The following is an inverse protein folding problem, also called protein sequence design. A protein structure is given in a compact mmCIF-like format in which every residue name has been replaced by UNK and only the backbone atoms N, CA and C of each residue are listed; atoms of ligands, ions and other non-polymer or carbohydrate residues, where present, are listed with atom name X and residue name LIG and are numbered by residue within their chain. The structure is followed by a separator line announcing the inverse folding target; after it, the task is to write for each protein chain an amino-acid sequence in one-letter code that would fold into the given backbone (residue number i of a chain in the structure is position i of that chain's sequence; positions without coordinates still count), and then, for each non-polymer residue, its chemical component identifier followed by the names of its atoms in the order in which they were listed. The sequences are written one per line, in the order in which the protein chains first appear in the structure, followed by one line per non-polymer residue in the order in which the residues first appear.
data_IF_575939372881
#
_entry.id   IF_575939372881
#
_cell.length_a   1.000
_cell.length_b   1.000
_cell.length_c   1.000
_cell.angle_alpha   90.00
_cell.angle_beta   90.00
_cell.angle_gamma   90.00
#
_symmetry.space_group_name_H-M   'P 1'
#
loop_
_entity.id
_entity.type
_entity.pdbx_description
1 polymer ?
#
# COMPACT_ATOMS: atom_id res chain seq x y z
N UNK A 1 -59.77 15.34 -14.14
CA UNK A 1 -59.28 14.02 -13.85
C UNK A 1 -58.35 14.44 -15.54
N UNK A 2 -58.26 14.89 -16.39
CA UNK A 2 -57.36 14.94 -17.40
C UNK A 2 -55.81 15.58 -16.56
N UNK A 3 -55.75 16.51 -15.90
CA UNK A 3 -54.55 17.06 -15.31
C UNK A 3 -53.57 16.18 -15.01
N UNK A 4 -54.38 14.86 -14.18
CA UNK A 4 -53.16 13.74 -13.57
C UNK A 4 -52.85 13.11 -14.80
N UNK A 5 -53.10 12.82 -15.90
CA UNK A 5 -53.02 11.84 -16.29
C UNK A 5 -51.71 12.70 -17.40
N UNK A 6 -51.38 13.99 -17.79
CA UNK A 6 -50.09 14.62 -17.93
C UNK A 6 -49.04 14.83 -17.18
N UNK A 7 -48.99 14.40 -15.71
CA UNK A 7 -48.12 14.48 -15.11
C UNK A 7 -47.76 13.17 -15.31
N UNK A 8 -48.69 12.37 -15.33
CA UNK A 8 -47.87 10.72 -15.92
C UNK A 8 -47.32 10.15 -16.47
N UNK A 9 -47.72 10.80 -17.31
CA UNK A 9 -47.23 10.69 -18.83
C UNK A 9 -45.37 11.27 -19.57
N UNK A 10 -45.75 12.41 -18.20
CA UNK A 10 -44.42 13.39 -18.44
C UNK A 10 -43.42 12.23 -17.71
N UNK A 11 -43.68 11.73 -16.39
CA UNK A 11 -43.14 11.16 -15.37
C UNK A 11 -42.13 10.38 -15.98
N UNK A 12 -43.32 9.29 -17.00
CA UNK A 12 -42.86 8.20 -18.03
C UNK A 12 -41.63 7.94 -18.91
N UNK A 13 -42.23 9.29 -19.40
CA UNK A 13 -41.19 10.41 -20.49
C UNK A 13 -39.47 10.12 -20.01
N UNK A 14 -39.91 11.28 -18.56
CA UNK A 14 -38.36 11.25 -18.06
C UNK A 14 -38.09 9.72 -17.56
N UNK A 15 -38.60 8.65 -17.30
CA UNK A 15 -37.93 7.55 -16.96
C UNK A 15 -37.41 6.50 -18.05
N UNK A 16 -37.70 6.83 -19.45
CA UNK A 16 -37.38 6.26 -20.14
C UNK A 16 -35.90 6.89 -21.17
N UNK A 17 -35.66 7.79 -20.38
CA UNK A 17 -34.21 8.47 -21.00
C UNK A 17 -33.07 7.86 -20.02
N UNK A 18 -33.44 7.30 -18.81
CA UNK A 18 -32.72 6.63 -18.23
C UNK A 18 -32.23 5.33 -18.13
N UNK A 19 -32.29 4.79 -19.78
CA UNK A 19 -31.40 3.75 -19.61
C UNK A 19 -30.53 3.41 -20.84
N UNK A 20 -29.39 3.33 -20.14
CA UNK A 20 -28.04 2.60 -20.58
C UNK A 20 -26.77 3.17 -19.86
N UNK A 21 -26.75 2.81 -18.36
CA UNK A 21 -25.39 2.91 -18.21
C UNK A 21 -24.93 2.02 -18.77
N UNK A 22 -24.33 1.52 -19.40
CA UNK A 22 -22.93 1.05 -19.82
C UNK A 22 -21.79 1.15 -18.88
N UNK A 23 -21.55 0.15 -18.08
CA UNK A 23 -20.39 -0.31 -17.46
C UNK A 23 -20.37 1.23 -15.87
N UNK A 24 -20.66 0.63 -15.02
CA UNK A 24 -20.40 0.76 -13.40
C UNK A 24 -18.99 0.07 -13.63
N UNK A 25 -17.65 1.48 -12.96
CA UNK A 25 -16.69 0.52 -12.79
C UNK A 25 -16.86 -0.10 -11.47
N UNK A 26 -16.62 -1.65 -11.64
CA UNK A 26 -17.12 -2.05 -9.61
C UNK A 26 -15.41 -2.30 -9.49
N UNK A 27 -14.53 -2.82 -10.32
CA UNK A 27 -13.50 -3.12 -10.06
C UNK A 27 -12.79 -1.79 -10.38
N UNK A 28 -11.79 -1.14 -8.81
CA UNK A 28 -10.74 -0.21 -9.22
C UNK A 28 -9.63 -0.78 -9.60
N UNK A 29 -9.24 -0.90 -11.32
CA UNK A 29 -8.15 -1.48 -11.24
C UNK A 29 -6.55 -1.02 -10.21
N UNK A 30 -6.63 -1.72 -9.32
CA UNK A 30 -5.51 -1.23 -8.39
C UNK A 30 -4.20 -2.02 -9.11
N UNK A 31 -3.20 -1.05 -9.22
CA UNK A 31 -1.81 -1.03 -9.40
C UNK A 31 -0.68 -0.62 -8.06
N UNK A 32 -0.08 -1.32 -7.65
CA UNK A 32 0.98 -1.14 -6.54
C UNK A 32 2.17 -2.15 -6.42
N UNK A 33 2.47 -1.79 -5.15
CA UNK A 33 4.03 -2.83 -4.75
C UNK A 33 3.33 -4.18 -4.87
N UNK A 34 3.49 -5.35 -4.95
CA UNK A 34 3.56 -6.22 -4.30
C UNK A 34 3.95 -6.90 -3.31
N UNK A 35 3.31 -6.79 -1.71
CA UNK A 35 3.96 -7.96 -1.13
C UNK A 35 3.47 -9.34 -0.85
N UNK A 36 5.14 -9.81 -0.62
CA UNK A 36 5.34 -11.34 -0.30
C UNK A 36 6.10 -11.46 0.50
N UNK A 37 5.98 -13.04 1.56
CA UNK A 37 6.82 -13.22 2.27
C UNK A 37 6.42 -12.18 4.03
N UNK A 38 5.22 -12.40 3.87
CA UNK A 38 4.34 -11.77 5.14
C UNK A 38 4.98 -12.73 6.66
N UNK A 39 5.60 -12.36 7.60
CA UNK A 39 5.55 -12.80 8.51
C UNK A 39 5.39 -11.86 9.36
N UNK A 40 4.78 -12.17 11.04
CA UNK A 40 4.81 -11.52 11.96
C UNK A 40 5.36 -12.27 12.73
N UNK A 41 5.75 -11.32 13.77
CA UNK A 41 6.14 -12.43 15.46
C UNK A 41 5.85 -11.03 16.32
N UNK A 42 4.92 -11.58 17.35
CA UNK A 42 5.04 -10.76 18.66
C UNK A 42 5.55 -11.50 19.65
N UNK A 43 6.32 -10.49 20.49
CA UNK A 43 7.39 -10.66 21.24
C UNK A 43 6.81 -11.53 22.88
N UNK A 44 7.74 -12.02 23.41
CA UNK A 44 6.86 -12.33 24.59
C UNK A 44 6.99 -10.79 26.09
N UNK A 45 5.85 -11.12 26.61
CA UNK A 45 6.52 -10.01 27.87
C UNK A 45 7.89 -10.15 28.41
N UNK A 46 8.27 -9.23 28.56
CA UNK A 46 9.46 -8.75 29.08
C UNK A 46 10.75 -8.86 28.42
N UNK A 47 10.28 -8.68 26.96
CA UNK A 47 11.35 -8.95 25.92
C UNK A 47 11.79 -7.35 25.55
N UNK A 48 13.44 -7.44 26.37
CA UNK A 48 14.14 -5.99 26.01
C UNK A 48 15.16 -6.12 25.60
N UNK A 49 15.91 -5.12 24.73
CA UNK A 49 17.45 -4.50 24.77
C UNK A 49 17.49 -3.55 25.68
N UNK A 50 18.56 -4.00 26.53
CA UNK A 50 19.11 -3.58 27.62
C UNK A 50 20.93 -2.88 27.46
N UNK A 51 20.98 -4.32 27.00
CA UNK A 51 22.66 -4.05 26.63
C UNK A 51 22.88 -3.53 25.85
N UNK A 52 24.49 -2.47 25.86
CA UNK A 52 24.82 -1.51 24.26
C UNK A 52 26.21 -2.19 24.31
N UNK A 53 26.12 -1.98 22.73
CA UNK A 53 27.55 -2.24 22.39
C UNK A 53 28.47 -1.32 22.64
N UNK A 54 29.85 -1.67 23.17
CA UNK A 54 30.72 -1.18 23.37
C UNK A 54 31.73 -0.34 23.03
N UNK A 55 31.58 -1.21 21.61
CA UNK A 55 32.62 -0.67 20.49
C UNK A 55 31.94 -0.39 19.00
N UNK A 56 31.92 0.15 17.99
CA UNK A 56 31.14 -0.11 17.05
C UNK A 56 31.54 -0.98 15.87
N UNK A 57 33.14 -1.91 15.88
CA UNK A 57 33.51 -3.03 15.69
C UNK A 57 32.89 -4.24 15.62
N UNK A 58 32.03 -4.18 16.97
CA UNK A 58 30.86 -5.59 17.36
C UNK A 58 29.62 -5.48 16.32
N UNK A 59 29.64 -4.14 15.50
CA UNK A 59 28.10 -3.76 14.92
C UNK A 59 28.00 -4.68 13.67
N UNK A 60 26.80 -5.50 13.63
CA UNK A 60 26.76 -6.07 12.29
C UNK A 60 25.23 -5.88 11.83
N UNK A 61 24.03 -5.61 12.65
CA UNK A 61 22.93 -5.37 12.42
C UNK A 61 22.54 -5.97 10.72
N UNK A 62 22.70 -7.61 11.65
CA UNK A 62 22.30 -8.83 11.20
C UNK A 62 20.84 -9.25 11.01
N UNK A 63 20.22 -8.64 12.06
CA UNK A 63 18.77 -8.39 12.38
C UNK A 63 18.20 -6.90 12.77
N UNK A 64 16.55 -6.82 12.81
CA UNK A 64 16.25 -6.06 13.41
C UNK A 64 16.31 -5.54 14.51
N UNK A 65 17.03 -6.59 15.44
CA UNK A 65 17.10 -5.65 16.78
C UNK A 65 18.62 -6.18 17.37
N UNK A 66 19.58 -6.36 16.47
CA UNK A 66 20.99 -5.99 16.42
C UNK A 66 21.24 -4.51 15.79
N UNK A 67 20.07 -3.94 14.59
CA UNK A 67 20.22 -2.53 14.00
C UNK A 67 19.79 -1.61 15.23
N UNK A 68 18.97 -2.08 16.39
CA UNK A 68 17.67 -0.95 17.60
C UNK A 68 19.08 -1.08 18.97
N UNK A 69 19.73 -2.39 19.00
CA UNK A 69 20.74 -2.02 19.68
C UNK A 69 22.15 -1.44 19.24
N UNK A 70 22.44 -1.51 18.06
CA UNK A 70 23.12 -0.56 17.52
C UNK A 70 22.78 0.97 17.40
N UNK A 71 21.73 1.53 17.23
CA UNK A 71 20.80 2.35 17.15
C UNK A 71 20.63 3.37 18.81
N UNK A 72 20.71 2.76 19.44
CA UNK A 72 20.73 2.81 20.93
C UNK A 72 22.17 3.06 21.57
N UNK A 73 23.32 2.16 20.92
CA UNK A 73 24.54 2.14 21.19
C UNK A 73 25.57 3.18 20.83
N UNK A 74 24.66 4.23 19.76
CA UNK A 74 25.83 4.82 18.79
C UNK A 74 26.21 5.92 20.14
N UNK A 75 27.29 6.95 19.46
CA UNK A 75 28.42 7.41 20.41
C UNK A 75 28.69 8.88 19.10
N UNK A 76 28.51 8.47 18.63
CA UNK A 76 29.09 9.49 17.04
C UNK A 76 28.46 9.41 15.65
N UNK A 77 28.25 10.72 15.41
CA UNK A 77 27.93 10.44 13.69
C UNK A 77 28.13 9.35 12.86
N UNK A 78 29.47 9.05 12.51
CA UNK A 78 30.02 7.68 12.18
C UNK A 78 28.88 6.51 12.63
N UNK A 79 28.82 6.09 13.83
CA UNK A 79 27.78 5.51 13.55
C UNK A 79 26.47 5.16 13.73
N UNK A 80 25.99 6.39 14.07
CA UNK A 80 24.43 6.91 13.39
C UNK A 80 24.58 7.00 11.71
N UNK A 81 25.78 7.20 11.13
CA UNK A 81 25.56 7.06 9.08
C UNK A 81 25.29 5.36 9.18
N UNK A 82 26.34 4.78 9.98
CA UNK A 82 26.15 3.03 9.16
C UNK A 82 25.15 2.87 10.10
N UNK A 83 24.28 2.97 10.83
CA UNK A 83 23.24 2.59 11.08
C UNK A 83 21.82 3.01 9.84
N UNK A 84 22.24 4.13 9.60
CA UNK A 84 21.10 4.57 8.20
C UNK A 84 21.32 4.20 6.82
N UNK A 85 22.54 4.20 6.76
CA UNK A 85 22.91 4.01 5.21
C UNK A 85 23.40 4.99 4.72
N UNK A 86 23.38 6.37 5.01
CA UNK A 86 23.64 7.55 4.74
C UNK A 86 24.30 8.56 6.24
N UNK A 87 24.91 9.63 5.19
CA UNK A 87 25.26 10.37 5.94
C UNK A 87 24.10 10.91 7.30
N UNK A 88 24.24 10.64 8.23
CA UNK A 88 23.57 11.96 9.08
C UNK A 88 23.99 12.66 10.03
N UNK A 89 23.54 13.27 10.60
CA UNK A 89 23.60 14.17 12.17
C UNK A 89 22.90 13.72 13.04
N UNK A 90 23.67 14.19 14.47
CA UNK A 90 23.10 14.38 15.41
C UNK A 90 21.71 14.66 15.57
N UNK A 91 21.70 16.21 15.27
CA UNK A 91 20.50 17.23 15.29
C UNK A 91 19.62 16.84 14.27
N UNK A 92 19.69 16.34 13.17
CA UNK A 92 18.75 14.99 12.29
C UNK A 92 17.83 14.06 13.32
N UNK A 93 18.54 13.84 13.93
CA UNK A 93 18.37 12.62 15.18
C UNK A 93 17.73 12.67 16.60
N UNK A 94 16.13 12.40 16.20
CA UNK A 94 15.70 12.41 17.92
C UNK A 94 16.29 11.36 18.74
N UNK A 95 17.49 10.74 18.51
CA UNK A 95 18.41 9.45 19.20
C UNK A 95 18.66 10.21 20.42
N UNK A 96 19.44 11.35 20.88
CA UNK A 96 19.61 11.46 21.90
C UNK A 96 18.86 11.31 23.11
N UNK A 97 17.78 11.55 23.29
CA UNK A 97 16.42 10.78 24.52
C UNK A 97 16.66 9.33 24.19
N UNK A 98 16.82 8.59 23.63
CA UNK A 98 17.23 6.99 23.65
C UNK A 98 18.60 6.56 24.23
N UNK A 99 19.36 7.20 24.25
CA UNK A 99 21.02 7.10 24.94
C UNK A 99 20.92 7.33 26.05
N UNK A 100 19.95 7.64 27.26
CA UNK A 100 20.47 7.70 28.38
C UNK A 100 20.81 6.03 28.81
N UNK A 101 21.82 5.83 29.72
CA UNK A 101 22.22 4.77 30.12
C UNK A 101 21.36 3.86 30.98
N UNK A 102 19.84 4.52 31.63
CA UNK A 102 18.71 4.18 32.20
C UNK A 102 17.32 4.03 31.05
N UNK A 103 17.65 4.23 30.14
CA UNK A 103 16.65 3.60 28.88
C UNK A 103 16.72 2.23 28.39
N UNK A 104 15.76 2.21 28.32
CA UNK A 104 15.86 0.12 27.75
C UNK A 104 14.25 0.41 26.36
N UNK A 105 14.30 -0.43 25.42
CA UNK A 105 13.65 -0.92 24.48
C UNK A 105 12.51 -2.02 25.13
N UNK A 106 11.83 -2.20 24.87
CA UNK A 106 10.62 -3.15 25.16
C UNK A 106 9.82 -3.28 23.33
N UNK A 107 10.59 -4.65 23.23
CA UNK A 107 9.97 -5.10 22.10
C UNK A 107 8.50 -5.86 22.13
N UNK A 108 7.69 -5.51 20.88
CA UNK A 108 6.26 -5.64 21.16
C UNK A 108 5.88 -6.33 20.23
N UNK A 109 6.59 -5.72 18.81
CA UNK A 109 5.72 -6.79 17.18
C UNK A 109 6.76 -6.35 16.55
N UNK A 110 6.92 -7.08 15.13
CA UNK A 110 7.22 -7.22 14.51
C UNK A 110 7.07 -7.51 13.07
N UNK A 111 7.21 -7.36 12.29
CA UNK A 111 6.10 -7.37 11.00
C UNK A 111 7.44 -7.55 9.43
N UNK A 112 8.11 -8.64 9.26
CA UNK A 112 8.90 -8.55 7.88
C UNK A 112 7.69 -9.15 6.84
N UNK A 113 8.61 -8.01 6.04
CA UNK A 113 7.89 -8.68 4.52
C UNK A 113 8.93 -8.56 3.67
N UNK A 114 8.53 -8.29 1.98
CA UNK A 114 8.87 -8.22 0.71
C UNK A 114 8.24 -7.48 0.00
N UNK A 115 9.16 -6.24 -0.66
CA UNK A 115 8.72 -5.47 -1.72
C UNK A 115 9.48 -5.10 -2.35
N UNK A 116 9.16 -5.59 -4.08
CA UNK A 116 9.89 -5.70 -4.72
C UNK A 116 11.58 -6.29 -4.78
N UNK A 117 11.20 -7.59 -4.48
CA UNK A 117 12.64 -8.19 -3.99
C UNK A 117 13.01 -7.67 -2.67
N UNK A 118 13.14 -6.65 -2.42
CA UNK A 118 13.58 -6.52 -0.86
C UNK A 118 13.01 -6.78 0.06
N UNK A 119 13.80 -7.05 1.19
CA UNK A 119 13.31 -7.24 2.66
C UNK A 119 13.41 -5.85 3.46
N UNK A 120 12.15 -5.98 4.06
CA UNK A 120 12.06 -5.16 4.72
C UNK A 120 11.25 -5.61 6.00
N UNK A 121 11.37 -4.82 7.48
CA UNK A 121 10.37 -5.55 8.45
C UNK A 121 9.69 -3.57 9.53
N UNK A 122 8.84 -4.01 9.81
CA UNK A 122 8.11 -2.88 10.97
C UNK A 122 8.39 -3.32 12.00
N UNK A 123 9.61 -2.75 13.25
CA UNK A 123 9.17 -3.27 14.39
C UNK A 123 8.42 -1.74 15.49
N UNK A 124 7.55 -2.88 15.90
CA UNK A 124 6.80 -1.73 16.90
C UNK A 124 7.33 -1.82 18.61
N UNK A 125 7.62 -1.00 19.26
CA UNK A 125 8.44 -0.67 20.45
C UNK A 125 7.79 -0.19 21.70
N UNK A 126 8.56 0.26 22.60
CA UNK A 126 8.55 1.46 23.58
C UNK A 126 9.70 1.57 23.91
N UNK A 127 10.11 2.69 23.76
CA UNK A 127 11.09 3.11 24.58
C UNK A 127 10.67 3.39 25.54
N UNK A 128 11.35 2.63 26.71
CA UNK A 128 11.34 3.22 28.59
C UNK A 128 12.13 3.70 29.24
N UNK A 129 11.76 4.85 29.47
CA UNK A 129 13.06 5.70 30.42
C UNK A 129 12.38 5.55 32.29
N UNK A 130 12.90 6.14 32.92
CA UNK A 130 12.44 5.80 34.52
C UNK A 130 10.96 6.66 34.92
N UNK A 131 10.62 7.45 33.93
CA UNK A 131 9.22 7.97 34.05
C UNK A 131 8.38 8.13 32.42
N UNK A 132 8.96 7.33 31.92
CA UNK A 132 7.90 7.39 30.37
C UNK A 132 7.97 6.34 29.84
N UNK A 133 6.84 6.07 28.94
CA UNK A 133 6.99 5.13 28.17
C UNK A 133 6.69 5.53 26.76
N UNK A 134 7.61 5.13 25.96
CA UNK A 134 7.17 6.05 24.30
C UNK A 134 7.00 4.94 23.32
N UNK A 135 5.76 5.09 22.50
CA UNK A 135 5.85 3.94 21.21
C UNK A 135 6.12 4.60 20.45
N UNK A 136 7.09 3.35 19.47
CA UNK A 136 7.97 3.86 18.38
C UNK A 136 7.46 2.97 17.61
N UNK A 137 7.91 3.28 16.17
CA UNK A 137 7.80 2.08 15.16
C UNK A 137 8.81 2.42 13.94
N UNK A 138 9.87 1.71 13.90
CA UNK A 138 10.88 1.53 12.79
C UNK A 138 10.31 1.11 11.86
N UNK A 139 10.46 1.49 10.54
CA UNK A 139 10.85 1.02 9.16
C UNK A 139 12.85 0.26 9.09
N UNK A 140 12.29 -0.43 8.66
CA UNK A 140 13.70 -0.96 8.12
C UNK A 140 14.22 -1.97 6.59
N UNK A 141 15.24 -2.06 6.18
CA UNK A 141 15.31 -2.34 4.78
C UNK A 141 16.60 -2.80 5.37
N UNK A 142 16.29 -4.20 4.70
CA UNK A 142 17.90 -5.10 4.45
C UNK A 142 18.82 -4.56 2.98
N UNK A 143 19.73 -5.05 3.03
CA UNK A 143 20.60 -4.36 1.97
C UNK A 143 22.11 -5.43 2.17
N UNK A 144 22.72 -5.62 0.96
CA UNK A 144 23.99 -6.32 1.32
C UNK A 144 23.95 -7.28 2.37
N UNK A 145 23.15 -8.03 3.10
CA UNK A 145 23.30 -8.64 4.23
C UNK A 145 23.12 -7.93 5.26
N UNK A 146 22.87 -6.70 5.66
CA UNK A 146 22.71 -5.91 6.46
C UNK A 146 21.47 -5.00 6.90
N UNK A 147 20.82 -5.04 8.24
CA UNK A 147 19.19 -4.02 8.22
C UNK A 147 19.98 -2.18 8.24
N UNK A 148 19.12 -2.02 7.73
CA UNK A 148 19.44 -0.56 8.41
C UNK A 148 18.11 0.36 8.21
N UNK A 149 18.28 1.53 8.66
CA UNK A 149 16.95 2.86 9.29
C UNK A 149 16.46 2.85 7.80
N UNK A 150 15.27 3.21 7.50
CA UNK A 150 14.93 3.62 6.02
C UNK A 150 13.48 5.11 6.52
N UNK A 151 13.64 6.02 5.36
CA UNK A 151 12.28 6.74 5.39
C UNK A 151 11.40 6.39 4.07
N UNK A 152 11.78 4.86 3.54
CA UNK A 152 10.94 4.58 2.40
C UNK A 152 9.53 4.74 2.26
N UNK A 153 9.31 5.75 1.22
CA UNK A 153 8.01 6.76 1.31
C UNK A 153 6.71 5.83 0.98
N UNK A 154 6.97 5.24 0.41
CA UNK A 154 5.77 4.34 -0.45
C UNK A 154 5.58 3.25 1.01
N UNK A 155 6.04 3.20 1.69
CA UNK A 155 5.98 2.33 3.31
C UNK A 155 5.62 3.28 4.58
N UNK A 156 5.86 4.30 4.46
CA UNK A 156 5.28 5.10 5.18
C UNK A 156 4.07 5.25 6.42
N UNK A 157 2.85 4.97 5.45
CA UNK A 157 1.94 5.19 5.77
C UNK A 157 1.55 3.37 6.64
N UNK A 158 2.16 2.39 6.13
CA UNK A 158 1.79 0.87 6.64
C UNK A 158 2.79 1.00 8.24
N UNK A 159 3.78 1.61 8.30
CA UNK A 159 4.50 2.14 9.53
C UNK A 159 3.89 2.77 10.05
N UNK A 160 3.07 4.03 9.84
CA UNK A 160 2.22 5.31 10.16
C UNK A 160 0.85 3.98 11.02
N UNK A 161 0.47 2.86 10.37
CA UNK A 161 -1.19 2.15 11.21
C UNK A 161 -0.16 1.75 11.99
N UNK A 162 0.59 0.83 11.77
CA UNK A 162 1.37 -0.03 13.07
C UNK A 162 1.68 0.75 14.52
N UNK A 163 2.43 1.66 13.89
CA UNK A 163 2.67 2.77 15.14
C UNK A 163 1.40 3.15 15.70
N UNK A 164 0.11 3.63 15.05
CA UNK A 164 -0.79 4.01 15.83
C UNK A 164 -2.35 3.29 16.01
N UNK A 165 -2.46 1.46 15.58
CA UNK A 165 -2.72 0.76 16.26
C UNK A 165 -2.35 -0.06 17.76
N UNK A 166 -2.90 -0.03 18.82
CA UNK A 166 -3.05 -1.03 19.76
C UNK A 166 -2.16 -2.21 19.51
N UNK A 167 -1.21 -3.04 20.67
CA UNK A 167 -0.73 -3.73 20.30
C UNK A 167 -1.77 -4.95 20.32
N UNK A 168 -2.67 -5.02 21.25
CA UNK A 168 -3.70 -6.15 21.09
C UNK A 168 -4.78 -5.71 19.91
N UNK A 169 -4.96 -5.24 19.02
CA UNK A 169 -5.28 -4.58 17.86
C UNK A 169 -4.56 -5.18 16.83
N UNK A 170 -3.62 -4.99 16.94
CA UNK A 170 -2.54 -5.82 15.65
C UNK A 170 -2.51 -7.42 15.78
N UNK A 171 -2.88 -8.06 17.28
CA UNK A 171 -2.87 -9.05 17.22
C UNK A 171 -3.74 -9.86 16.47
N UNK A 172 -4.76 -9.11 17.50
CA UNK A 172 -6.07 -9.43 16.90
C UNK A 172 -6.09 -9.48 15.31
N UNK A 173 -5.68 -8.50 14.80
CA UNK A 173 -5.59 -8.46 13.06
C UNK A 173 -5.03 -9.12 12.28
N UNK A 174 -3.93 -9.58 12.86
CA UNK A 174 -3.08 -10.18 12.52
C UNK A 174 -3.12 -11.86 12.53
N UNK A 175 -3.67 -12.45 13.69
CA UNK A 175 -3.84 -13.73 13.99
C UNK A 175 -5.52 -13.84 13.75
N UNK A 176 -6.31 -12.96 12.78
CA UNK A 176 -7.64 -13.30 12.49
C UNK A 176 -8.31 -13.89 13.44
N UNK A 177 -8.28 -13.03 14.72
CA UNK A 177 -9.10 -13.34 16.24
C UNK A 177 -9.90 -12.42 16.41
N UNK A 178 -11.73 -12.51 16.83
CA UNK A 178 -12.13 -11.74 16.89
C UNK A 178 -12.22 -11.38 18.40
N UNK A 179 -12.56 -9.83 18.70
CA UNK A 179 -12.55 -9.25 19.96
C UNK A 179 -14.32 -8.88 19.98
N UNK A 180 -14.76 -9.90 21.50
CA UNK A 180 -15.88 -9.31 21.73
C UNK A 180 -16.48 -7.67 22.20
N UNK A 181 -15.35 -6.98 22.46
CA UNK A 181 -15.06 -5.99 23.13
C UNK A 181 -14.37 -4.87 21.89
N UNK A 182 -14.43 -5.11 21.01
CA UNK A 182 -14.63 -4.16 19.66
C UNK A 182 -14.93 -4.79 18.44
N UNK A 183 -15.97 -4.50 17.87
CA UNK A 183 -17.20 -4.97 16.64
C UNK A 183 -16.36 -4.07 15.59
N UNK A 184 -16.12 -2.77 15.80
CA UNK A 184 -15.28 -2.00 14.77
C UNK A 184 -14.37 -2.35 14.59
N UNK A 185 -12.98 -3.53 14.98
CA UNK A 185 -12.16 -4.02 15.38
C UNK A 185 -12.31 -5.20 13.88
N UNK A 186 -13.52 -5.83 14.55
CA UNK A 186 -13.91 -7.62 13.59
C UNK A 186 -14.65 -6.56 12.34
N UNK A 187 -15.35 -5.66 12.22
CA UNK A 187 -15.35 -5.34 10.80
C UNK A 187 -14.33 -5.07 10.04
N UNK A 188 -13.75 -4.44 10.63
CA UNK A 188 -12.30 -4.12 9.73
C UNK A 188 -11.43 -5.22 9.28
N UNK A 189 -11.00 -5.96 10.55
CA UNK A 189 -10.52 -7.41 10.21
C UNK A 189 -11.37 -8.10 8.96
N UNK A 190 -12.34 -8.34 9.26
CA UNK A 190 -13.06 -9.01 7.88
C UNK A 190 -12.64 -8.73 6.72
N UNK A 191 -12.94 -7.22 6.85
CA UNK A 191 -12.23 -6.79 5.18
C UNK A 191 -11.23 -7.09 4.64
N UNK A 192 -9.91 -7.57 6.06
CA UNK A 192 -8.38 -7.79 5.34
C UNK A 192 -8.52 -9.42 5.49
N UNK A 193 -9.35 -9.86 5.45
CA UNK A 193 -8.93 -11.57 5.10
C UNK A 193 -9.60 -11.58 4.70
N UNK A 194 -9.45 -12.14 3.23
CA UNK A 194 -10.69 -13.03 2.07
C UNK A 194 -9.67 -13.79 1.69
N UNK A 195 -10.53 -15.03 1.85
CA UNK A 195 -10.52 -16.73 1.80
C UNK A 195 -9.19 -16.94 2.21
N UNK A 196 -8.64 -16.63 3.32
CA UNK A 196 -7.42 -16.64 4.69
C UNK A 196 -6.13 -16.47 4.16
N UNK A 197 -6.25 -15.02 3.10
CA UNK A 197 -5.30 -14.50 2.95
C UNK A 197 -5.07 -13.17 3.21
N UNK A 198 -4.17 -12.39 3.78
CA UNK A 198 -4.26 -11.08 4.55
C UNK A 198 -4.27 -9.85 3.05
N UNK A 199 -5.01 -9.25 2.94
CA UNK A 199 -4.75 -7.83 2.04
C UNK A 199 -4.46 -6.62 2.75
N UNK A 200 -3.40 -6.48 2.17
CA UNK A 200 -2.58 -5.61 2.56
C UNK A 200 -3.17 -4.13 2.05
N UNK A 201 -3.70 -4.04 0.68
CA UNK A 201 -4.59 -2.78 0.40
C UNK A 201 -6.03 -2.54 1.23
N UNK A 202 -6.39 -3.60 1.92
CA UNK A 202 -7.67 -3.69 2.72
C UNK A 202 -7.41 -2.97 4.11
N UNK A 203 -5.90 -3.66 4.32
CA UNK A 203 -5.83 -2.88 5.83
C UNK A 203 -5.25 -1.43 5.49
N UNK A 204 -4.67 -0.81 4.70
CA UNK A 204 -4.29 0.32 4.35
C UNK A 204 -5.36 1.73 4.68
N UNK A 205 -6.32 0.73 3.60
CA UNK A 205 -7.24 1.90 3.21
C UNK A 205 -8.77 1.84 4.49
N UNK A 206 -8.58 0.34 4.76
CA UNK A 206 -9.25 0.44 5.86
C UNK A 206 -9.44 0.98 7.15
N UNK A 207 -8.25 1.50 7.65
CA UNK A 207 -7.64 2.36 8.59
C UNK A 207 -7.94 3.19 9.18
N UNK A 208 -8.14 4.20 8.12
CA UNK A 208 -8.86 5.40 8.52
C UNK A 208 -10.48 5.28 8.48
N UNK A 209 -11.08 4.70 8.28
CA UNK A 209 -12.41 4.41 8.76
C UNK A 209 -12.44 3.62 9.61
N UNK A 210 -11.61 2.63 10.29
CA UNK A 210 -11.91 2.23 11.97
C UNK A 210 -11.40 3.21 12.95
N UNK A 211 -9.96 4.00 12.44
CA UNK A 211 -10.19 4.80 13.48
C UNK A 211 -11.17 5.58 13.41
N UNK A 212 -11.79 6.53 12.73
CA UNK A 212 -12.96 7.24 12.69
C UNK A 212 -14.17 6.20 13.60
N UNK A 213 -14.29 5.15 13.49
CA UNK A 213 -15.58 4.68 14.23
C UNK A 213 -14.95 4.30 15.44
N UNK A 214 -13.71 4.08 16.10
CA UNK A 214 -13.37 3.13 16.66
C UNK A 214 -12.86 4.58 18.45
N UNK A 215 -13.95 4.82 19.00
CA UNK A 215 -13.74 5.73 19.79
C UNK A 215 -13.17 4.96 21.12
N UNK A 216 -13.38 3.81 21.18
CA UNK A 216 -12.57 3.12 22.43
C UNK A 216 -11.43 2.42 22.42
N UNK A 217 -10.74 3.52 22.80
CA UNK A 217 -8.54 3.04 22.88
C UNK A 217 -8.43 2.44 23.85
N UNK A 218 -8.89 1.65 24.53
CA UNK A 218 -8.58 0.21 25.39
C UNK A 218 -7.43 -0.41 25.10
N UNK A 219 -5.89 0.19 25.35
CA UNK A 219 -4.83 -0.68 24.98
C UNK A 219 -4.88 -1.77 26.18
N UNK A 220 -5.18 -2.83 25.34
CA UNK A 220 -4.83 -4.25 26.06
C UNK A 220 -3.85 -4.47 25.98
N UNK A 221 -2.97 -4.57 26.97
CA UNK A 221 -1.40 -5.93 27.27
C UNK A 221 -1.55 -7.05 27.07
N UNK A 222 -1.12 -7.39 25.84
CA UNK A 222 -1.22 -9.26 25.16
C UNK A 222 -1.12 -10.33 26.48
N UNK A 223 0.17 -9.37 27.37
CA UNK A 223 0.62 -10.66 28.88
C UNK A 223 0.98 -11.97 27.47
N UNK A 224 1.91 -11.85 26.76
CA UNK A 224 2.16 -12.87 26.06
C UNK A 224 3.68 -13.57 27.00
N UNK A 225 3.11 -15.26 27.22
CA UNK A 225 4.87 -15.83 27.88
C UNK A 225 5.49 -16.30 27.09
N UNK A 226 5.36 -16.62 25.47
CA UNK A 226 6.20 -16.96 24.78
C UNK A 226 5.91 -16.03 23.56
N UNK A 227 6.94 -15.95 22.43
CA UNK A 227 6.82 -15.41 21.06
C UNK A 227 6.05 -15.95 20.11
N UNK A 228 5.40 -15.51 19.38
CA UNK A 228 4.02 -15.90 18.58
C UNK A 228 4.72 -15.36 17.25
N UNK A 229 5.26 -16.66 16.57
CA UNK A 229 5.49 -16.51 15.29
C UNK A 229 4.57 -16.89 14.09
N UNK A 230 3.99 -16.00 12.96
CA UNK A 230 3.26 -16.29 11.97
C UNK A 230 3.29 -16.32 10.89
N UNK A 231 3.26 -17.35 9.68
CA UNK A 231 3.46 -17.01 8.66
C UNK A 231 2.63 -17.17 7.91
N UNK A 232 2.05 -15.66 7.24
CA UNK A 232 0.70 -15.19 6.67
C UNK A 232 0.86 -15.18 4.78
N UNK A 233 -0.41 -15.92 4.35
CA UNK A 233 -0.13 -15.61 3.17
C UNK A 233 -1.03 -14.60 2.96
N UNK A 234 -0.45 -13.64 2.01
CA UNK A 234 -0.97 -12.41 1.22
C UNK A 234 -1.18 -12.76 0.14
N UNK A 235 -2.43 -12.16 0.08
CA UNK A 235 -2.69 -11.27 -1.16
C UNK A 235 -2.55 -10.37 -1.41
N UNK A 236 -1.61 -8.95 -2.09
CA UNK A 236 -2.29 -7.67 -1.94
C UNK A 236 -0.97 -6.73 -2.76
N UNK A 237 -1.70 -5.91 -2.89
CA UNK A 237 -0.50 -4.40 -3.35
C UNK A 237 -0.32 -3.35 -2.19
N UNK A 238 0.64 -2.71 -1.99
CA UNK A 238 0.80 -1.47 -1.65
C UNK A 238 0.36 -0.39 -2.66
N UNK A 239 -0.83 0.64 -2.90
CA UNK A 239 -1.05 1.18 -3.93
C UNK A 239 -0.07 1.95 -4.40
N UNK A 240 0.07 2.74 -5.50
CA UNK A 240 1.19 3.84 -5.51
C UNK A 240 0.81 4.94 -5.13
N UNK A 241 1.84 5.99 -4.74
CA UNK A 241 0.93 7.19 -3.73
C UNK A 241 0.29 8.29 -4.86
N UNK A 242 -0.48 8.68 -4.47
CA UNK A 242 -0.82 9.67 -5.86
C UNK A 242 -1.69 8.77 -6.80
N UNK A 243 -2.34 7.93 -6.96
CA UNK A 243 -3.29 7.05 -7.70
C UNK A 243 -4.23 8.35 -7.63
N UNK A 244 -4.74 9.17 -8.89
CA UNK A 244 -5.47 9.72 -9.23
C UNK A 244 -6.48 8.56 -9.89
N UNK A 245 -7.45 8.00 -9.26
CA UNK A 245 -8.65 6.89 -9.95
C UNK A 245 -9.70 7.68 -10.32
N UNK A 246 -9.96 7.82 -12.18
CA UNK A 246 -10.57 8.63 -12.32
C UNK A 246 -12.04 7.82 -12.99
N UNK A 247 -12.91 7.87 -11.48
CA UNK A 247 -14.45 7.52 -12.03
C UNK A 247 -14.90 7.72 -12.49
N UNK A 248 -15.19 7.70 -14.41
CA UNK A 248 -16.75 8.11 -15.07
C UNK A 248 -16.73 7.12 -15.48
N UNK A 249 -18.79 7.87 -15.25
CA UNK A 249 -19.79 7.43 -16.39
C UNK A 249 -19.96 7.56 -17.29
N UNK A 250 -20.42 6.67 -18.45
CA UNK A 250 -20.51 6.97 -19.90
C UNK A 250 -21.02 8.32 -20.06
N UNK A 251 -21.74 9.24 -19.18
CA UNK A 251 -22.38 10.56 -19.35
C UNK A 251 -21.63 11.57 -18.64
N UNK A 252 -20.19 11.67 -18.35
CA UNK A 252 -19.42 12.50 -17.75
C UNK A 252 -18.34 12.42 -18.55
N UNK A 253 -18.39 12.09 -19.92
CA UNK A 253 -17.40 12.18 -21.05
C UNK A 253 -17.18 13.86 -21.66
N UNK A 254 -17.85 14.62 -20.94
CA UNK A 254 -17.60 15.86 -20.94
C UNK A 254 -16.84 16.72 -19.67
N UNK A 255 -16.15 15.55 -18.64
CA UNK A 255 -15.01 15.76 -17.91
C UNK A 255 -13.64 14.94 -18.70
N UNK A 256 -13.40 14.20 -19.46
CA UNK A 256 -12.22 13.86 -20.08
C UNK A 256 -12.07 15.04 -20.87
N UNK A 257 -11.69 16.48 -20.59
CA UNK A 257 -11.35 17.46 -21.66
C UNK A 257 -9.86 17.28 -21.39
N UNK A 258 -9.21 16.09 -20.97
CA UNK A 258 -8.02 16.37 -21.41
C UNK A 258 -7.24 15.88 -23.10
N UNK A 259 -6.82 17.20 -23.23
CA UNK A 259 -7.26 17.26 -25.09
C UNK A 259 -5.71 15.69 -25.24
N UNK A 260 -4.93 15.79 -24.64
CA UNK A 260 -3.98 14.28 -24.96
C UNK A 260 -4.73 12.94 -24.95
N UNK A 261 -6.27 13.30 -24.03
CA UNK A 261 -6.59 11.49 -23.85
C UNK A 261 -7.33 11.48 -25.26
N UNK A 262 -8.06 12.54 -25.72
CA UNK A 262 -8.74 12.66 -26.99
C UNK A 262 -7.59 12.40 -28.01
N UNK A 263 -6.50 12.62 -28.30
CA UNK A 263 -6.11 12.55 -29.40
C UNK A 263 -5.31 10.90 -29.05
N UNK A 264 -5.26 10.57 -27.91
CA UNK A 264 -5.35 9.03 -27.99
C UNK A 264 -6.33 8.38 -28.25
N UNK A 265 -7.17 8.49 -27.67
CA UNK A 265 -8.35 7.63 -28.35
C UNK A 265 -8.85 7.83 -30.18
N UNK A 266 -8.81 8.89 -30.45
CA UNK A 266 -9.21 9.57 -31.86
C UNK A 266 -8.17 8.71 -32.61
N UNK A 267 -6.82 8.25 -32.29
CA UNK A 267 -5.51 7.63 -32.95
C UNK A 267 -5.99 6.38 -33.03
N UNK A 268 -6.52 5.62 -31.58
CA UNK A 268 -7.01 4.04 -31.41
C UNK A 268 -8.23 3.92 -32.86
N UNK A 269 -8.94 4.77 -31.96
CA UNK A 269 -10.25 4.59 -33.04
C UNK A 269 -10.21 4.98 -34.82
N UNK A 270 -8.80 5.78 -35.29
CA UNK A 270 -8.30 5.88 -36.91
C UNK A 270 -7.72 4.43 -36.78
N UNK A 271 -7.06 3.74 -36.49
CA UNK A 271 -6.28 2.38 -36.18
C UNK A 271 -7.22 1.46 -36.40
N UNK A 272 -8.04 1.11 -35.15
CA UNK A 272 -8.53 -0.02 -34.96
C UNK A 272 -9.84 -0.15 -36.12
N UNK A 273 -10.15 1.36 -36.80
CA UNK A 273 -11.46 1.50 -37.04
C UNK A 273 -12.82 1.06 -35.92
N UNK A 274 -12.70 1.30 -35.24
CA UNK A 274 -14.03 0.59 -33.80
C UNK A 274 -14.05 1.54 -32.75
N UNK A 275 -15.30 2.03 -32.44
CA UNK A 275 -15.70 2.59 -30.95
C UNK A 275 -14.96 3.05 -30.02
N UNK A 276 -14.04 3.21 -29.52
CA UNK A 276 -12.93 3.76 -28.35
C UNK A 276 -13.80 4.53 -27.15
N UNK A 277 -14.25 3.52 -26.24
CA UNK A 277 -14.54 4.40 -25.28
C UNK A 277 -13.32 4.84 -23.92
N UNK A 278 -12.86 5.34 -23.58
CA UNK A 278 -11.90 5.65 -22.37
C UNK A 278 -12.78 5.45 -21.05
N UNK A 279 -12.19 4.42 -20.32
CA UNK A 279 -13.11 3.98 -18.58
C UNK A 279 -11.84 4.54 -17.65
N UNK A 280 -10.31 4.75 -17.52
CA UNK A 280 -9.94 5.09 -16.77
C UNK A 280 -8.83 5.92 -17.24
N UNK A 281 -8.25 6.78 -16.54
CA UNK A 281 -6.72 7.12 -16.25
C UNK A 281 -5.61 7.88 -15.39
N UNK A 282 -4.56 6.59 -15.21
CA UNK A 282 -4.29 6.87 -14.09
C UNK A 282 -2.46 7.12 -14.45
N UNK A 283 -2.27 8.71 -14.08
CA UNK A 283 -0.38 8.97 -13.77
C UNK A 283 0.55 8.12 -12.77
N UNK A 284 1.09 7.51 -12.95
CA UNK A 284 2.01 7.02 -12.21
C UNK A 284 3.12 7.13 -12.26
N UNK A 285 4.38 7.81 -11.50
CA UNK A 285 5.22 7.99 -11.44
C UNK A 285 6.54 6.53 -10.70
N UNK A 286 7.29 6.42 -11.84
CA UNK A 286 7.99 5.03 -11.74
C UNK A 286 9.83 5.43 -12.20
N UNK A 287 10.71 5.59 -10.90
CA UNK A 287 11.81 6.16 -11.01
C UNK A 287 11.96 7.75 -11.49
N UNK A 288 11.14 8.22 -10.99
CA UNK A 288 11.13 9.84 -11.62
C UNK A 288 10.76 9.89 -12.97
N UNK A 289 10.37 8.99 -13.49
CA UNK A 289 9.41 8.93 -15.30
C UNK A 289 8.00 8.81 -14.85
N UNK A 290 6.87 9.77 -15.33
CA UNK A 290 5.65 9.30 -15.53
C UNK A 290 5.21 8.30 -16.54
N UNK A 291 4.06 7.77 -15.98
CA UNK A 291 3.86 7.12 -17.33
C UNK A 291 2.07 6.82 -17.13
N UNK A 292 1.21 7.03 -17.93
CA UNK A 292 -0.08 7.11 -18.10
C UNK A 292 -0.42 6.38 -18.48
N UNK A 293 -1.12 5.46 -17.78
CA UNK A 293 -2.27 4.05 -17.78
C UNK A 293 -3.65 4.31 -18.39
N UNK A 294 -4.05 4.45 -19.84
CA UNK A 294 -5.28 4.80 -20.11
C UNK A 294 -6.04 3.19 -20.34
N UNK A 295 -7.38 2.59 -19.77
CA UNK A 295 -7.80 1.54 -19.39
C UNK A 295 -9.13 2.49 -20.73
N UNK A 296 -9.45 1.37 -21.33
CA UNK A 296 -10.43 1.97 -22.75
C UNK A 296 -11.42 0.21 -22.99
N UNK A 297 -13.02 1.12 -23.92
CA UNK A 297 -13.48 -0.37 -23.94
C UNK A 297 -13.14 0.06 -25.72
N UNK A 298 -12.99 -1.12 -26.29
CA UNK A 298 -13.26 -1.25 -28.10
C UNK A 298 -14.18 -1.62 -27.95
N UNK A 299 -15.12 -1.01 -29.44
CA UNK A 299 -16.60 -1.76 -29.52
C UNK A 299 -16.61 -1.88 -30.59
N UNK A 300 -16.68 -3.77 -31.30
CA UNK A 300 -17.07 -3.84 -32.31
C UNK A 300 -18.00 -4.58 -32.66
N UNK A 301 -19.41 -3.37 -33.37
CA UNK A 301 -20.53 -4.34 -33.53
C UNK A 301 -21.00 -4.72 -31.85
N UNK A 302 -21.53 -5.17 -32.16
CA UNK A 302 -22.10 -6.33 -30.44
C UNK A 302 -20.87 -6.83 -29.63
N UNK A 303 -19.62 -6.73 -29.74
CA UNK A 303 -18.63 -7.04 -29.42
C UNK A 303 -17.69 -6.30 -28.21
N UNK A 304 -17.26 -6.16 -26.86
CA UNK A 304 -17.45 -5.14 -26.30
C UNK A 304 -15.73 -5.80 -25.82
N UNK A 305 -14.44 -5.03 -25.79
CA UNK A 305 -13.13 -5.21 -25.61
C UNK A 305 -12.42 -4.50 -24.75
N UNK A 306 -12.26 -4.75 -23.37
CA UNK A 306 -11.57 -3.91 -22.21
C UNK A 306 -10.19 -4.04 -22.74
N UNK A 307 -9.44 -2.70 -23.16
CA UNK A 307 -8.72 -2.70 -23.36
C UNK A 307 -7.46 -1.65 -22.30
N UNK A 308 -5.81 -1.59 -22.26
CA UNK A 308 -5.51 -0.89 -21.51
C UNK A 308 -4.11 -0.35 -22.64
N UNK A 309 -3.53 0.52 -22.50
CA UNK A 309 -2.68 1.80 -23.14
C UNK A 309 -1.78 2.62 -22.17
N UNK A 310 -0.51 2.10 -22.38
CA UNK A 310 1.04 2.79 -21.50
C UNK A 310 1.35 3.83 -22.50
N UNK A 311 1.88 5.31 -21.60
CA UNK A 311 2.10 6.03 -22.60
C UNK A 311 3.23 6.99 -21.28
N UNK A 312 4.26 7.47 -22.27
CA UNK A 312 5.09 7.94 -21.41
C UNK A 312 4.63 9.75 -21.24
N UNK A 313 5.34 10.46 -20.45
CA UNK A 313 5.34 11.79 -20.51
C UNK A 313 5.47 12.89 -21.67
N UNK A 314 6.11 12.37 -22.74
CA UNK A 314 5.85 12.54 -24.37
C UNK A 314 4.76 11.94 -24.89
N UNK A 315 3.71 11.32 -24.45
CA UNK A 315 2.71 10.08 -25.06
C UNK A 315 3.17 9.34 -26.32
N UNK A 316 4.74 8.98 -25.89
CA UNK A 316 4.95 7.71 -26.72
C UNK A 316 4.11 6.65 -25.65
N UNK A 317 3.94 5.68 -27.11
CA UNK A 317 3.06 4.71 -26.94
C UNK A 317 4.12 3.67 -26.65
N UNK A 318 4.43 3.59 -24.87
CA UNK A 318 4.86 2.13 -24.50
C UNK A 318 4.84 1.41 -25.42
N UNK A 319 5.30 0.63 -26.40
CA UNK A 319 4.42 -0.52 -27.60
C UNK A 319 4.39 -2.28 -26.60
N UNK A 320 5.30 -2.00 -25.34
CA UNK A 320 5.75 -2.97 -24.63
C UNK A 320 5.63 -3.03 -23.50
N UNK A 321 4.53 -3.69 -22.83
CA UNK A 321 4.23 -3.96 -21.15
C UNK A 321 5.50 -4.60 -21.30
N UNK A 322 6.41 -5.22 -21.82
CA UNK A 322 8.06 -5.68 -21.50
C UNK A 322 8.89 -5.24 -21.08
N UNK A 323 8.94 -3.93 -21.75
CA UNK A 323 9.31 -2.45 -21.20
C UNK A 323 9.59 -1.97 -20.07
N UNK A 324 8.20 -2.11 -20.04
CA UNK A 324 7.89 -1.87 -18.38
C UNK A 324 7.80 -2.73 -17.18
N UNK A 325 8.00 -4.04 -18.01
CA UNK A 325 8.19 -5.16 -17.18
C UNK A 325 9.75 -5.36 -16.63
N UNK A 326 10.36 -4.81 -17.88
CA UNK A 326 12.01 -4.70 -17.39
C UNK A 326 11.99 -3.70 -16.65
N UNK A 327 11.53 -2.41 -16.17
CA UNK A 327 11.37 -1.71 -14.79
C UNK A 327 10.87 -1.43 -13.57
N UNK A 328 10.04 -2.98 -13.67
CA UNK A 328 9.32 -3.41 -12.79
C UNK A 328 9.98 -4.94 -12.23
N UNK A 329 9.49 -5.14 -11.26
CA UNK A 329 9.87 -6.26 -9.99
C UNK A 329 9.20 -7.40 -10.92
N UNK A 330 9.67 -8.24 -10.47
CA UNK A 330 8.61 -9.50 -11.10
C UNK A 330 7.54 -9.75 -10.67
N UNK A 331 7.25 -9.71 -9.26
CA UNK A 331 5.93 -9.48 -8.63
C UNK A 331 4.59 -8.22 -9.07
N UNK A 332 5.29 -7.81 -9.21
CA UNK A 332 4.34 -6.53 -9.84
C UNK A 332 4.38 -6.59 -11.36
N UNK A 333 4.99 -7.39 -12.43
CA UNK A 333 5.12 -7.46 -13.12
C UNK A 333 3.59 -8.82 -13.25
N UNK A 334 3.58 -9.69 -12.39
CA UNK A 334 2.70 -10.52 -12.38
C UNK A 334 0.64 -9.65 -11.97
N UNK A 335 1.37 -9.09 -11.12
CA UNK A 335 -0.16 -7.99 -10.73
C UNK A 335 -0.46 -7.17 -11.65
N UNK A 336 0.65 -6.59 -12.90
CA UNK A 336 -0.35 -6.20 -13.85
C UNK A 336 -0.52 -7.32 -15.35
N UNK A 337 0.35 -8.35 -14.77
CA UNK A 337 -0.48 -9.44 -15.97
C UNK A 337 -2.08 -9.89 -15.38
N UNK A 338 -2.13 -9.74 -13.88
CA UNK A 338 -3.39 -10.50 -13.50
C UNK A 338 -4.74 -8.90 -14.35
N UNK A 339 -4.10 -7.92 -14.02
CA UNK A 339 -5.00 -7.01 -13.62
C UNK A 339 -5.54 -7.16 -15.61
N UNK A 340 -4.29 -7.27 -16.52
CA UNK A 340 -4.19 -7.33 -17.59
C UNK A 340 -5.00 -9.01 -18.58
N UNK A 341 -5.00 -9.40 -17.93
CA UNK A 341 -5.26 -11.33 -18.54
C UNK A 341 -6.12 -11.28 -19.27
N UNK A 342 -7.16 -10.21 -19.13
CA UNK A 342 -8.90 -10.28 -19.73
C UNK A 342 -8.70 -9.30 -20.78
N UNK A 343 -7.51 -8.61 -21.34
CA UNK A 343 -7.67 -7.60 -22.40
C UNK A 343 -7.04 -8.01 -23.59
N UNK A 344 -7.47 -7.61 -24.86
CA UNK A 344 -6.75 -8.34 -25.68
C UNK A 344 -5.40 -6.89 -25.58
N UNK A 345 -4.62 -7.44 -25.59
CA UNK A 345 -3.16 -6.56 -25.56
C UNK A 345 -3.38 -6.13 -27.39
N UNK A 346 -3.66 -4.72 -27.84
CA UNK A 346 -3.94 -4.57 -28.93
C UNK A 346 -2.19 -4.08 -29.33
N UNK A 347 -1.52 -4.87 -30.41
CA UNK A 347 -0.23 -4.52 -30.60
C UNK A 347 0.05 -3.56 -31.99
N UNK A 348 0.29 -2.37 -31.46
CA UNK A 348 0.04 -1.57 -32.51
C UNK A 348 1.70 -1.47 -33.69
N UNK A 349 1.73 -2.04 -34.68
CA UNK A 349 2.44 -1.89 -35.72
C UNK A 349 2.76 -0.32 -36.05
N UNK A 350 4.19 -0.20 -35.82
CA UNK A 350 4.72 0.99 -36.54
C UNK A 350 4.34 1.74 -37.99
#
# INVERSE_FOLDING_TARGET
MKKNLFFLVLFCVAKVFSQNIDFICDVTDKIGYSVTDLSVEFYKSDTYIKERYQQFSDVKNSTPEELLKSHISAKDNEWLSYNYGKDVTWEDSKIKELLNENNYIELLFRLNFRVSNKEYSIVKLNAKSKSSSIPIAFLMKKNEGRWFFTDEKILQSLKLIIYLLPIGDIYSIFNNETRNDNRNLDIFRDKIWIDNSFNFYAFINGFGEYLLKNDNKNDISLGLKENISLEINTKGIIPFINQEFCTYFKNENSRMQNPYINKVIDSIQKITNQKVYPLNSVKVTINEKNFFYLKYIEVDGDKTYNNVMVFDDNFNIINQLDEIYKLLDSSNQENLKNIFSNSKTIIIYK
#
